data_IF_163822986686
#
_entry.id   IF_163822986686
#
_cell.length_a   1.000
_cell.length_b   1.000
_cell.length_c   1.000
_cell.angle_alpha   90.00
_cell.angle_beta   90.00
_cell.angle_gamma   90.00
#
_symmetry.space_group_name_H-M   'P 1'
#
loop_
_entity.id
_entity.type
_entity.pdbx_description
1 polymer ?
#
# COMPACT_ATOMS: atom_id res chain seq x y z
N UNK A 1 12.86 -5.99 -3.74
CA UNK A 1 12.62 -4.15 -4.15
C UNK A 1 11.39 -4.11 -3.04
N UNK A 2 11.41 -2.73 -2.67
CA UNK A 2 10.67 -1.86 -1.52
C UNK A 2 9.25 -1.93 -2.64
N UNK A 3 8.05 -2.14 -1.63
CA UNK A 3 7.01 -1.45 -1.96
C UNK A 3 6.36 0.39 -1.76
N UNK A 4 6.04 0.74 -2.34
CA UNK A 4 5.70 2.08 -2.82
C UNK A 4 5.03 2.60 -1.58
N UNK A 5 3.32 1.45 -0.68
CA UNK A 5 2.87 1.70 0.57
C UNK A 5 4.22 1.34 1.26
N UNK A 6 4.64 0.35 1.13
CA UNK A 6 5.46 -0.05 2.36
C UNK A 6 7.06 1.39 3.07
N UNK A 7 6.99 1.73 1.64
CA UNK A 7 7.90 3.13 2.16
C UNK A 7 7.71 4.28 2.77
N UNK A 8 6.19 4.61 2.45
CA UNK A 8 5.05 5.61 2.34
C UNK A 8 4.91 5.47 3.99
N UNK A 9 4.83 4.54 4.29
CA UNK A 9 4.15 4.85 5.62
C UNK A 9 5.60 4.42 7.08
N UNK A 10 6.49 3.89 6.19
CA UNK A 10 7.85 4.23 6.91
C UNK A 10 8.58 5.67 7.28
N UNK A 11 8.26 6.16 5.88
CA UNK A 11 8.47 7.66 6.23
C UNK A 11 7.91 8.58 6.63
N UNK A 12 6.46 8.25 6.88
CA UNK A 12 5.49 8.56 7.95
C UNK A 12 5.76 8.88 8.93
N UNK A 13 5.97 7.11 9.62
CA UNK A 13 6.13 6.77 10.84
C UNK A 13 7.44 7.54 11.34
N UNK A 14 8.69 7.57 10.58
CA UNK A 14 9.95 8.24 10.95
C UNK A 14 9.99 9.34 11.27
N UNK A 15 8.70 10.17 10.35
CA UNK A 15 8.94 11.65 10.53
C UNK A 15 8.27 12.22 11.87
N UNK A 16 7.01 11.46 12.29
CA UNK A 16 6.75 11.39 13.21
C UNK A 16 7.62 10.87 14.91
N UNK A 17 8.54 10.97 14.53
CA UNK A 17 9.43 10.10 15.67
C UNK A 17 9.03 8.67 16.33
N UNK A 18 8.28 8.08 15.58
CA UNK A 18 7.47 6.63 16.19
C UNK A 18 8.20 5.13 15.93
N UNK A 19 7.76 4.08 16.68
CA UNK A 19 9.13 3.32 16.63
C UNK A 19 7.99 2.10 16.24
N UNK A 20 8.45 1.72 15.58
CA UNK A 20 7.68 0.18 14.72
C UNK A 20 6.79 -0.38 16.13
N UNK A 21 7.86 -0.34 17.44
CA UNK A 21 7.04 -1.13 18.44
C UNK A 21 5.87 -0.31 19.00
N UNK A 22 6.04 1.12 18.99
CA UNK A 22 4.55 1.30 19.05
C UNK A 22 3.10 1.67 17.84
N UNK A 23 3.70 1.22 16.46
CA UNK A 23 2.58 1.36 15.75
C UNK A 23 2.05 0.30 15.64
N UNK A 24 2.77 -1.25 15.83
CA UNK A 24 2.84 -2.36 15.36
C UNK A 24 1.67 -3.17 16.28
N UNK A 25 1.18 -2.89 17.76
CA UNK A 25 0.13 -3.23 18.21
C UNK A 25 -1.41 -2.76 17.92
N UNK A 26 -0.93 -1.71 17.28
CA UNK A 26 -2.05 -0.52 17.20
C UNK A 26 -3.15 -1.49 15.74
N UNK A 27 -2.34 -2.53 14.85
CA UNK A 27 -2.53 -3.29 14.01
C UNK A 27 -2.83 -4.40 14.29
N UNK A 28 -2.52 -5.16 15.75
CA UNK A 28 -2.85 -6.06 16.08
C UNK A 28 -1.75 -6.80 15.64
N UNK A 29 -0.34 -6.41 15.68
CA UNK A 29 1.06 -7.26 14.82
C UNK A 29 1.92 -6.79 15.98
N UNK A 30 3.12 -7.84 15.56
CA UNK A 30 4.03 -7.40 16.17
C UNK A 30 5.23 -6.48 15.31
N UNK A 31 6.49 -5.75 15.62
CA UNK A 31 7.43 -4.58 15.02
C UNK A 31 7.98 -5.43 13.97
N UNK A 32 8.43 -7.13 14.00
CA UNK A 32 8.67 -7.85 13.58
C UNK A 32 7.86 -8.14 11.85
N UNK A 33 6.87 -8.01 12.11
CA UNK A 33 5.64 -7.95 10.95
C UNK A 33 5.51 -6.87 10.35
N UNK A 34 5.19 -5.64 10.84
CA UNK A 34 5.10 -4.06 10.73
C UNK A 34 6.44 -3.57 10.04
N UNK A 35 7.70 -4.03 10.28
CA UNK A 35 8.99 -4.26 9.69
C UNK A 35 8.97 -4.39 8.08
N UNK A 36 8.55 -6.40 8.03
CA UNK A 36 8.28 -6.83 6.92
C UNK A 36 7.15 -6.08 5.77
N UNK A 37 6.55 -5.71 6.52
CA UNK A 37 5.31 -4.31 5.56
C UNK A 37 5.93 -3.52 5.36
N UNK A 38 6.76 -2.95 5.94
CA UNK A 38 7.70 -1.74 5.26
C UNK A 38 8.46 -1.88 3.99
N UNK A 39 9.18 -2.98 4.52
CA UNK A 39 10.11 -3.55 3.38
C UNK A 39 9.60 -4.28 2.11
N UNK A 40 8.15 -4.37 1.88
CA UNK A 40 7.60 -5.19 0.87
C UNK A 40 7.29 -6.07 0.88
N UNK A 41 7.43 -7.06 2.05
CA UNK A 41 7.76 -8.75 1.95
C UNK A 41 6.25 -9.04 2.43
N UNK A 42 5.47 -8.17 2.92
CA UNK A 42 3.95 -8.66 3.54
C UNK A 42 2.89 -7.49 3.14
N UNK A 43 1.82 -7.29 3.05
CA UNK A 43 0.84 -6.54 3.16
C UNK A 43 -0.13 -6.54 4.22
N UNK A 44 -0.38 -5.17 4.38
CA UNK A 44 -1.86 -5.09 5.50
C UNK A 44 -3.07 -5.16 4.27
N UNK A 45 -3.80 -5.90 5.17
CA UNK A 45 -5.20 -6.05 4.85
C UNK A 45 -5.76 -5.06 4.54
N UNK A 46 -7.08 -4.98 3.32
CA UNK A 46 -7.21 -3.88 3.40
C UNK A 46 -8.07 -3.05 4.82
N UNK A 47 -8.71 -3.50 5.39
CA UNK A 47 -9.31 -3.31 6.80
C UNK A 47 -8.15 -2.72 7.92
N UNK A 48 -7.20 -2.32 7.33
CA UNK A 48 -6.04 -2.21 8.33
C UNK A 48 -5.84 -0.69 8.03
N UNK A 49 -5.61 -0.68 6.58
CA UNK A 49 -5.85 0.83 5.81
C UNK A 49 -6.29 2.11 6.63
N UNK A 50 -7.38 2.01 6.90
CA UNK A 50 -7.96 3.58 7.62
C UNK A 50 -7.36 3.90 9.12
N UNK A 51 -7.25 2.20 9.53
CA UNK A 51 -6.39 2.18 10.81
C UNK A 51 -5.01 3.13 11.04
N UNK A 52 -3.96 2.26 10.31
CA UNK A 52 -2.20 2.88 9.81
C UNK A 52 -2.80 4.30 9.51
N UNK A 53 -3.66 4.96 8.11
CA UNK A 53 -4.00 6.32 7.91
C UNK A 53 -4.35 6.95 9.37
N UNK A 54 -5.19 6.68 10.40
CA UNK A 54 -5.37 7.18 11.28
C UNK A 54 -4.06 7.57 12.19
N UNK A 55 -3.33 6.74 12.71
CA UNK A 55 -2.43 6.77 13.35
C UNK A 55 -1.03 6.86 12.87
N UNK A 56 -1.31 7.66 12.00
CA UNK A 56 0.12 8.18 11.46
C UNK A 56 0.05 9.66 10.44
N UNK A 57 -1.25 10.16 10.90
CA UNK A 57 -2.38 10.85 10.48
C UNK A 57 -1.81 11.50 8.64
N UNK A 58 -1.92 10.53 8.53
CA UNK A 58 -1.96 10.73 6.70
C UNK A 58 -2.98 10.28 6.01
N UNK A 59 -3.12 10.76 4.64
CA UNK A 59 -4.56 10.73 3.80
C UNK A 59 -4.82 9.58 3.33
N UNK A 60 -5.88 9.34 4.05
CA UNK A 60 -6.55 7.75 3.26
C UNK A 60 -6.35 7.47 1.98
N UNK A 61 -6.82 8.17 1.28
CA UNK A 61 -7.27 8.27 -0.56
C UNK A 61 -5.83 7.80 -0.72
N UNK A 62 -4.90 8.73 -0.50
CA UNK A 62 -3.07 8.33 -0.70
C UNK A 62 -2.45 6.73 -0.61
N UNK A 63 -2.57 6.59 0.95
CA UNK A 63 -2.56 5.15 1.05
C UNK A 63 -3.02 4.12 0.56
N UNK A 64 -4.71 4.27 0.38
CA UNK A 64 -4.98 2.79 -0.44
C UNK A 64 -4.33 2.97 -1.99
N UNK A 65 -4.48 4.05 -2.40
CA UNK A 65 -3.63 4.38 -3.89
C UNK A 65 -2.61 3.31 -3.81
N UNK A 66 -1.42 3.55 -2.99
CA UNK A 66 -0.55 3.04 -2.84
C UNK A 66 -0.27 1.63 -2.94
N UNK A 67 -1.56 0.92 -1.72
CA UNK A 67 -1.32 -0.32 -1.61
C UNK A 67 -2.23 -0.75 -2.87
N UNK A 68 -3.25 -0.78 -3.61
CA UNK A 68 -3.95 -0.60 -4.81
C UNK A 68 -2.64 -1.16 -5.94
N UNK A 69 -1.67 0.15 -5.93
CA UNK A 69 -0.79 0.14 -6.85
C UNK A 69 0.04 -0.90 -6.36
N UNK A 70 0.58 -1.29 -5.46
CA UNK A 70 1.24 -2.11 -5.36
C UNK A 70 0.96 -3.52 -5.60
N UNK A 71 -0.35 -4.17 -5.37
CA UNK A 71 -0.97 -4.98 -5.89
C UNK A 71 -1.07 -5.43 -7.32
N UNK A 72 -1.14 -4.51 -7.73
CA UNK A 72 -0.95 -4.27 -9.62
C UNK A 72 0.13 -4.89 -9.74
N UNK A 73 0.95 -4.01 -9.26
CA UNK A 73 2.61 -4.28 -9.86
C UNK A 73 2.95 -5.82 -9.07
N UNK A 74 2.43 -6.15 -8.35
CA UNK A 74 3.18 -7.61 -8.25
C UNK A 74 2.41 -8.50 -9.25
N UNK A 75 1.32 -8.18 -9.46
CA UNK A 75 0.86 -9.08 -10.63
C UNK A 75 1.36 -8.80 -12.09
N UNK A 76 1.75 -8.12 -12.29
CA UNK A 76 2.30 -7.57 -13.23
C UNK A 76 3.83 -7.61 -13.76
N UNK A 77 4.59 -7.53 -12.41
CA UNK A 77 5.90 -7.26 -12.66
C UNK A 77 6.72 -7.99 -13.61
N UNK A 78 6.54 -8.91 -13.69
CA UNK A 78 7.68 -10.48 -14.26
C UNK A 78 6.97 -10.14 -15.68
N UNK A 79 6.38 -9.68 -15.97
CA UNK A 79 5.25 -10.13 -17.23
C UNK A 79 5.78 -9.21 -18.50
N UNK A 80 5.96 -9.95 -19.63
CA UNK A 80 6.49 -8.80 -20.43
C UNK A 80 4.95 -7.78 -21.21
N UNK A 81 4.46 -8.08 -21.14
CA UNK A 81 3.06 -7.56 -21.75
C UNK A 81 1.97 -6.98 -20.42
N UNK A 82 3.31 -6.19 -20.31
CA UNK A 82 2.44 -5.70 -18.45
C UNK A 82 2.43 -4.46 -18.82
N UNK A 83 3.02 -3.45 -19.31
CA UNK A 83 2.87 -2.38 -20.14
C UNK A 83 1.39 -2.38 -21.15
N UNK A 84 1.06 -3.25 -21.73
CA UNK A 84 0.09 -3.55 -22.52
C UNK A 84 -1.26 -3.39 -22.00
N UNK A 85 -1.05 -4.86 -20.61
CA UNK A 85 -2.11 -5.17 -20.18
C UNK A 85 -2.74 -3.90 -18.99
N UNK A 86 -1.98 -3.33 -18.48
CA UNK A 86 -2.01 -1.98 -17.78
C UNK A 86 -3.19 -1.13 -18.42
N UNK A 87 -2.41 -1.14 -20.02
CA UNK A 87 -3.32 0.08 -20.52
C UNK A 87 -4.92 -0.19 -20.77
N UNK A 88 -4.87 -1.57 -21.12
CA UNK A 88 -6.22 -2.36 -21.62
C UNK A 88 -6.99 -2.40 -19.70
N UNK A 89 -6.34 -2.55 -18.95
CA UNK A 89 -7.44 -2.59 -17.78
C UNK A 89 -7.74 -0.69 -17.31
N UNK A 90 -6.95 0.21 -17.69
CA UNK A 90 -7.41 1.49 -17.67
C UNK A 90 -8.43 1.88 -18.45
N UNK A 91 -8.12 1.42 -19.70
CA UNK A 91 -9.66 2.07 -20.50
C UNK A 91 -10.66 1.15 -19.57
N UNK A 92 -10.88 -0.16 -19.25
CA UNK A 92 -11.73 -0.67 -18.71
C UNK A 92 -12.33 -0.07 -17.73
N UNK A 93 -11.54 0.73 -16.41
CA UNK A 93 -12.10 1.32 -15.50
C UNK A 93 -12.90 2.44 -16.29
N UNK A 94 -11.94 3.44 -17.46
CA UNK A 94 -12.38 4.36 -17.66
C UNK A 94 -13.69 4.40 -18.26
N UNK A 95 -13.79 3.23 -18.95
CA UNK A 95 -15.25 3.00 -19.63
C UNK A 95 -16.65 2.40 -18.77
N UNK A 96 -16.16 2.06 -17.38
CA UNK A 96 -16.89 1.79 -16.00
C UNK A 96 -17.40 3.05 -15.49
N UNK A 97 -16.18 3.88 -15.55
CA UNK A 97 -16.78 5.40 -15.25
C UNK A 97 -17.49 6.28 -15.51
N UNK A 98 -17.66 5.74 -17.29
CA UNK A 98 -18.65 6.92 -18.14
C UNK A 98 -19.99 6.21 -18.28
N UNK A 99 -20.11 5.06 -18.15
CA UNK A 99 -21.68 4.01 -18.24
C UNK A 99 -22.53 4.62 -16.72
N UNK A 100 -21.89 5.15 -16.21
CA UNK A 100 -22.33 5.77 -14.72
C UNK A 100 -23.26 7.02 -14.76
#
# INVERSE_FOLDING_TARGET
>A
MNSQFGERIRTLREKQHLYLRQVAPLLEMDAAQLSRIEKGLRQLKREQIPVIAEVLKANLNELMTLWLADQIYAVVKDEELANEAMHVAEKNINQNKRKK
#
